data_IF_585424041270
#
_entry.id   IF_585424041270
#
_cell.length_a   1.000
_cell.length_b   1.000
_cell.length_c   1.000
_cell.angle_alpha   90.00
_cell.angle_beta   90.00
_cell.angle_gamma   90.00
#
_symmetry.space_group_name_H-M   'P 1'
#
loop_
_entity.id
_entity.type
_entity.pdbx_description
1 polymer ?
#
# COMPACT_ATOMS: atom_id res chain seq x y z
N UNK A 1 -53.93 19.65 -13.93
CA UNK A 1 -52.51 19.66 -14.30
C UNK A 1 -52.67 18.77 -15.48
N UNK A 2 -51.54 19.49 -16.86
CA UNK A 2 -51.65 18.78 -17.76
C UNK A 2 -51.03 17.79 -17.87
N UNK A 3 -51.41 16.43 -18.42
CA UNK A 3 -50.68 15.03 -18.18
C UNK A 3 -49.56 14.97 -19.48
N UNK A 4 -49.34 16.05 -20.29
CA UNK A 4 -48.11 16.55 -21.01
C UNK A 4 -47.04 17.00 -20.19
N UNK A 5 -47.35 17.94 -19.58
CA UNK A 5 -46.58 19.13 -19.01
C UNK A 5 -45.77 18.00 -17.77
N UNK A 6 -46.21 17.08 -17.12
CA UNK A 6 -46.08 16.43 -15.94
C UNK A 6 -44.80 15.30 -16.58
N UNK A 7 -45.46 14.66 -17.83
CA UNK A 7 -44.07 13.66 -18.44
C UNK A 7 -43.00 14.30 -18.77
N UNK A 8 -43.30 15.85 -19.13
CA UNK A 8 -42.15 16.22 -19.72
C UNK A 8 -41.05 16.77 -18.47
N UNK A 9 -41.72 17.29 -17.08
CA UNK A 9 -40.65 17.54 -16.26
C UNK A 9 -40.32 16.04 -15.40
N UNK A 10 -40.85 15.10 -15.52
CA UNK A 10 -40.21 13.65 -15.39
C UNK A 10 -39.09 12.99 -15.95
N UNK A 11 -39.23 13.45 -17.44
CA UNK A 11 -38.38 13.01 -18.48
C UNK A 11 -37.11 13.99 -18.07
N UNK A 12 -37.33 15.46 -18.00
CA UNK A 12 -36.12 16.20 -17.54
C UNK A 12 -35.85 15.87 -16.39
N UNK A 13 -35.81 15.88 -15.29
CA UNK A 13 -35.10 15.32 -13.97
C UNK A 13 -34.55 13.62 -14.19
N UNK A 14 -34.72 12.94 -15.35
CA UNK A 14 -34.61 11.58 -15.46
C UNK A 14 -33.22 11.89 -16.34
N UNK A 15 -33.16 13.21 -17.03
CA UNK A 15 -32.29 13.72 -17.82
C UNK A 15 -31.15 15.01 -16.74
N UNK A 16 -31.38 15.10 -15.79
CA UNK A 16 -30.68 15.65 -15.25
C UNK A 16 -30.27 14.84 -13.70
N UNK A 17 -30.78 13.54 -13.99
CA UNK A 17 -29.88 12.42 -13.35
C UNK A 17 -28.81 12.11 -14.15
N UNK A 18 -29.35 11.64 -15.10
CA UNK A 18 -27.76 10.78 -16.19
C UNK A 18 -26.94 11.61 -16.29
N UNK A 19 -26.84 13.17 -16.34
CA UNK A 19 -25.98 14.32 -16.43
C UNK A 19 -25.29 14.00 -15.52
N UNK A 20 -25.30 14.01 -14.01
CA UNK A 20 -24.37 13.89 -12.69
C UNK A 20 -23.87 12.70 -12.24
N UNK A 21 -24.91 11.54 -13.13
CA UNK A 21 -23.93 10.29 -12.62
C UNK A 21 -23.15 9.80 -13.72
N UNK A 22 -21.98 10.43 -14.44
CA UNK A 22 -21.02 10.02 -15.52
C UNK A 22 -19.88 10.46 -15.03
N UNK A 23 -19.67 11.00 -14.03
CA UNK A 23 -18.05 11.49 -13.88
C UNK A 23 -18.23 10.83 -11.84
N UNK A 24 -17.81 9.70 -11.84
CA UNK A 24 -17.40 8.67 -11.05
C UNK A 24 -15.73 8.48 -11.86
N UNK A 25 -15.33 9.89 -10.44
CA UNK A 25 -14.12 10.20 -11.25
C UNK A 25 -12.84 9.28 -11.75
N UNK A 26 -13.08 9.12 -12.54
CA UNK A 26 -11.32 8.71 -13.16
C UNK A 26 -10.52 9.90 -12.57
N UNK A 27 -10.35 9.61 -11.59
CA UNK A 27 -8.54 10.59 -11.13
C UNK A 27 -7.53 10.39 -12.55
N UNK A 28 -7.88 11.53 -13.13
CA UNK A 28 -6.22 11.48 -14.32
C UNK A 28 -5.33 11.70 -13.64
N UNK A 29 -4.64 10.39 -12.98
CA UNK A 29 -3.86 10.14 -12.43
C UNK A 29 -2.47 10.04 -13.98
N UNK A 30 -1.24 10.86 -14.14
CA UNK A 30 -0.58 10.79 -15.21
C UNK A 30 0.08 9.83 -14.52
N UNK A 31 0.25 8.51 -15.80
CA UNK A 31 1.06 7.30 -15.58
C UNK A 31 2.00 7.35 -16.85
N UNK A 32 2.97 6.67 -16.76
CA UNK A 32 3.81 6.28 -17.83
C UNK A 32 3.48 4.83 -18.06
N UNK A 33 2.88 4.02 -18.90
CA UNK A 33 2.82 2.97 -19.75
C UNK A 33 4.09 2.03 -19.48
N UNK A 34 4.36 1.58 -18.41
CA UNK A 34 5.15 0.29 -18.34
C UNK A 34 4.76 -0.99 -18.68
N UNK A 35 5.43 -1.80 -19.78
CA UNK A 35 5.36 -3.09 -19.44
C UNK A 35 5.54 -4.02 -18.38
N UNK A 36 5.31 -5.32 -18.15
CA UNK A 36 5.53 -5.52 -16.96
C UNK A 36 6.89 -5.81 -16.74
N UNK A 37 7.67 -6.21 -17.95
CA UNK A 37 9.23 -6.18 -17.80
C UNK A 37 9.69 -5.08 -16.97
N UNK A 38 8.90 -3.85 -17.42
CA UNK A 38 9.61 -2.19 -17.03
C UNK A 38 9.11 -2.19 -15.26
N UNK A 39 7.91 -2.47 -15.01
CA UNK A 39 7.49 -2.60 -13.73
C UNK A 39 8.51 -3.40 -12.95
N UNK A 40 8.60 -4.39 -13.27
CA UNK A 40 9.72 -5.59 -12.42
C UNK A 40 11.36 -5.04 -12.55
N UNK A 41 11.33 -4.23 -13.48
CA UNK A 41 12.89 -3.99 -13.51
C UNK A 41 12.93 -2.48 -12.48
N UNK A 42 11.74 -1.38 -12.61
CA UNK A 42 11.80 -0.46 -11.73
C UNK A 42 11.57 -0.88 -9.86
N UNK A 43 10.89 -2.10 -10.39
CA UNK A 43 10.64 -1.90 -8.63
C UNK A 43 11.97 -2.78 -8.21
N UNK A 44 12.43 -3.76 -9.03
CA UNK A 44 14.18 -3.83 -8.42
C UNK A 44 15.17 -2.84 -7.88
N UNK A 45 14.36 -1.98 -8.25
CA UNK A 45 15.69 -0.24 -8.35
C UNK A 45 15.32 0.11 -7.49
N UNK A 46 14.10 0.40 -7.26
CA UNK A 46 13.71 1.28 -5.75
C UNK A 46 13.25 0.96 -4.58
N UNK A 47 13.43 -0.67 -4.57
CA UNK A 47 13.77 -1.96 -3.56
C UNK A 47 15.21 -1.54 -3.69
N UNK A 48 16.11 -1.55 -4.22
CA UNK A 48 17.57 -1.07 -4.11
C UNK A 48 18.40 0.13 -3.39
N UNK A 49 17.25 0.86 -3.60
CA UNK A 49 17.56 2.67 -3.41
C UNK A 49 16.22 2.89 -2.11
N UNK A 50 15.12 2.42 -1.68
CA UNK A 50 14.62 1.74 -0.16
C UNK A 50 15.80 1.43 0.46
N UNK A 51 16.06 0.35 -0.07
CA UNK A 51 17.18 -0.62 1.36
C UNK A 51 18.42 -0.12 2.09
N UNK A 52 19.11 0.98 0.70
CA UNK A 52 20.22 2.35 0.99
C UNK A 52 19.93 3.02 1.68
N UNK A 53 18.67 3.85 1.73
CA UNK A 53 18.11 4.90 2.52
C UNK A 53 18.08 4.53 3.84
N UNK A 54 17.51 3.44 3.65
CA UNK A 54 16.89 3.62 5.19
C UNK A 54 18.43 2.72 6.04
N UNK A 55 19.25 1.93 5.55
CA UNK A 55 20.59 1.06 6.00
C UNK A 55 21.35 2.85 6.17
N UNK A 56 21.39 3.67 5.62
CA UNK A 56 22.34 4.52 5.67
C UNK A 56 21.94 6.08 6.24
N UNK A 57 20.49 5.88 6.89
CA UNK A 57 19.68 6.58 8.12
C UNK A 57 19.62 6.41 9.34
N UNK A 58 20.55 4.72 9.59
CA UNK A 58 20.49 4.17 10.85
C UNK A 58 19.03 3.87 11.31
N UNK A 59 18.24 3.57 10.30
CA UNK A 59 16.56 3.28 10.42
C UNK A 59 16.81 1.84 10.94
N UNK A 60 17.39 1.08 10.29
CA UNK A 60 17.90 -0.87 10.50
C UNK A 60 18.52 -0.66 11.93
N UNK A 61 18.84 0.04 12.23
CA UNK A 61 19.79 -0.35 13.66
C UNK A 61 18.31 -0.15 14.16
N UNK A 62 18.15 1.06 14.48
CA UNK A 62 16.56 1.40 15.54
C UNK A 62 15.62 0.50 15.21
N UNK A 63 15.37 -0.44 14.14
CA UNK A 63 14.21 -1.53 13.71
C UNK A 63 14.72 -2.51 14.77
N UNK A 64 16.39 -2.80 14.44
CA UNK A 64 16.96 -4.25 15.14
C UNK A 64 16.26 -3.78 16.41
N UNK A 65 16.97 -3.09 17.29
CA UNK A 65 17.11 -2.01 18.81
C UNK A 65 15.61 -2.85 18.99
N UNK A 66 14.87 -1.91 18.27
CA UNK A 66 13.46 -2.20 18.99
C UNK A 66 12.78 -3.69 18.65
N UNK A 67 13.36 -4.43 17.46
CA UNK A 67 12.80 -5.76 17.32
C UNK A 67 13.28 -6.69 18.41
N UNK A 68 14.33 -6.04 18.90
CA UNK A 68 15.15 -7.37 20.10
C UNK A 68 14.55 -6.67 21.12
N UNK A 69 13.87 -5.63 22.24
CA UNK A 69 13.40 -5.25 22.83
C UNK A 69 12.25 -6.47 22.78
N UNK A 70 11.04 -5.87 21.64
CA UNK A 70 9.90 -6.94 21.96
C UNK A 70 10.04 -8.42 21.49
N UNK A 71 11.07 -9.02 21.34
CA UNK A 71 11.53 -10.09 21.23
C UNK A 71 11.80 -10.74 22.58
N UNK A 72 12.47 -10.16 23.20
CA UNK A 72 12.38 -10.66 24.91
C UNK A 72 11.32 -9.92 25.55
N UNK A 73 10.67 -9.27 25.28
CA UNK A 73 9.42 -9.11 25.96
C UNK A 73 7.93 -9.81 25.53
N UNK A 74 8.33 -10.34 24.55
CA UNK A 74 7.42 -11.48 24.16
C UNK A 74 7.64 -12.94 24.37
N UNK A 75 9.07 -12.96 25.03
CA UNK A 75 9.88 -14.42 25.28
C UNK A 75 10.05 -15.36 24.79
N UNK A 76 10.41 -14.53 23.51
CA UNK A 76 10.66 -15.83 22.01
C UNK A 76 11.92 -16.59 22.11
N UNK A 77 12.13 -17.41 21.39
CA UNK A 77 13.11 -18.23 21.98
C UNK A 77 14.50 -18.52 21.40
N UNK A 78 14.56 -17.40 20.18
CA UNK A 78 15.65 -16.79 19.19
C UNK A 78 15.37 -15.11 18.89
N UNK A 79 16.72 -14.84 18.67
CA UNK A 79 16.78 -13.44 18.53
C UNK A 79 16.04 -13.22 17.15
N UNK A 80 15.83 -11.79 17.00
CA UNK A 80 15.28 -11.41 15.32
C UNK A 80 16.35 -11.51 14.61
N UNK A 81 15.82 -11.92 13.24
CA UNK A 81 16.64 -11.72 12.49
C UNK A 81 16.86 -10.22 11.73
N UNK A 82 18.24 -9.67 11.10
CA UNK A 82 18.76 -8.23 10.80
C UNK A 82 17.15 -8.02 9.84
N UNK A 83 16.59 -6.28 10.09
CA UNK A 83 15.84 -6.07 9.16
C UNK A 83 15.99 -6.14 8.19
N UNK A 84 17.10 -5.36 7.51
CA UNK A 84 17.68 -5.89 6.32
C UNK A 84 17.02 -7.31 5.44
N UNK A 85 17.22 -8.04 6.32
CA UNK A 85 17.34 -9.87 5.62
C UNK A 85 15.46 -9.97 5.87
N UNK A 86 14.76 -9.60 6.27
CA UNK A 86 13.77 -9.66 6.86
C UNK A 86 12.35 -8.60 5.53
N UNK A 87 13.02 -7.45 5.26
CA UNK A 87 12.85 -6.90 4.54
C UNK A 87 13.18 -7.56 3.55
N UNK A 88 14.24 -7.64 2.46
CA UNK A 88 14.44 -7.97 1.07
C UNK A 88 13.85 -9.75 1.00
N UNK A 89 13.62 -10.39 2.20
CA UNK A 89 13.32 -11.99 1.55
C UNK A 89 11.48 -11.15 1.68
N UNK A 90 11.30 -10.37 2.50
CA UNK A 90 9.65 -10.06 1.67
C UNK A 90 9.65 -9.59 0.63
N UNK A 91 10.37 -9.13 0.27
CA UNK A 91 9.88 -8.34 -1.61
C UNK A 91 10.68 -9.38 -2.45
N UNK A 92 11.17 -10.19 -2.23
CA UNK A 92 12.19 -11.60 -2.75
C UNK A 92 10.68 -12.19 -2.96
N UNK A 93 9.66 -12.64 -1.94
CA UNK A 93 8.47 -13.54 -2.14
C UNK A 93 7.28 -12.45 -2.60
N UNK A 94 6.99 -11.58 -2.71
CA UNK A 94 6.46 -10.95 -3.09
C UNK A 94 6.37 -10.99 -4.86
N UNK A 95 7.79 -10.73 -5.21
CA UNK A 95 8.02 -11.19 -6.57
C UNK A 95 7.75 -12.82 -7.19
N UNK A 96 7.90 -13.44 -5.98
CA UNK A 96 7.61 -14.78 -6.23
C UNK A 96 6.66 -15.05 -6.74
N UNK A 97 5.73 -14.96 -6.07
CA UNK A 97 4.19 -14.79 -5.72
C UNK A 97 3.39 -14.16 -7.39
N UNK A 98 3.99 -12.77 -7.11
CA UNK A 98 3.27 -12.32 -8.30
C UNK A 98 3.63 -12.82 -9.28
N UNK A 99 4.93 -13.41 -9.83
CA UNK A 99 5.06 -13.78 -11.10
C UNK A 99 4.10 -15.57 -11.18
N UNK A 100 4.39 -16.13 -9.82
CA UNK A 100 3.20 -17.71 -10.31
C UNK A 100 1.61 -17.01 -10.15
N UNK A 101 1.08 -16.01 -9.70
CA UNK A 101 -0.41 -15.92 -9.63
C UNK A 101 -0.35 -15.14 -11.25
N UNK A 102 0.65 -14.80 -12.27
CA UNK A 102 0.03 -13.88 -13.28
C UNK A 102 -0.46 -14.86 -14.27
N UNK A 103 -0.51 -16.11 -14.40
CA UNK A 103 -0.83 -16.99 -15.44
C UNK A 103 -3.22 -16.74 -15.10
N UNK A 104 -3.15 -16.66 -13.97
CA UNK A 104 -4.35 -16.84 -13.36
C UNK A 104 -4.89 -15.17 -13.83
N UNK A 105 -4.66 -14.44 -13.45
CA UNK A 105 -4.99 -12.75 -13.95
C UNK A 105 -5.47 -12.56 -14.88
N UNK A 106 -5.28 -13.22 -16.11
CA UNK A 106 -5.69 -12.49 -17.49
C UNK A 106 -5.73 -11.17 -17.84
N UNK A 107 -5.71 -10.60 -19.10
CA UNK A 107 -5.80 -9.19 -19.52
C UNK A 107 -7.03 -8.33 -18.75
N UNK A 108 -8.23 -8.93 -17.92
CA UNK A 108 -8.92 -8.19 -17.46
C UNK A 108 -8.46 -7.04 -16.62
N UNK A 109 -7.60 -6.99 -15.81
CA UNK A 109 -6.87 -6.46 -14.97
C UNK A 109 -6.86 -5.05 -15.29
N UNK A 110 -8.28 -4.51 -14.84
CA UNK A 110 -8.45 -3.10 -15.24
C UNK A 110 -7.66 -1.97 -14.44
N UNK A 111 -7.39 -0.76 -15.24
CA UNK A 111 -6.55 0.13 -14.61
C UNK A 111 -7.30 0.79 -13.40
N UNK A 112 -7.64 0.17 -12.18
CA UNK A 112 -8.45 0.99 -11.47
C UNK A 112 -7.01 1.50 -10.62
N UNK A 113 -7.10 3.06 -10.35
CA UNK A 113 -6.18 3.83 -9.44
C UNK A 113 -6.86 4.45 -8.72
N UNK A 114 -8.05 4.62 -8.81
CA UNK A 114 -8.73 5.37 -7.69
C UNK A 114 -8.51 4.13 -6.43
N UNK A 115 -7.80 5.61 -5.46
CA UNK A 115 -7.46 4.90 -3.65
C UNK A 115 -8.42 3.90 -3.06
N UNK A 116 -10.04 4.77 -3.08
CA UNK A 116 -11.11 3.97 -2.77
C UNK A 116 -11.58 2.37 -3.33
N UNK A 117 -11.71 2.18 -4.54
CA UNK A 117 -11.31 1.20 -5.37
C UNK A 117 -10.34 0.56 -5.08
N UNK A 118 -9.27 0.80 -4.99
CA UNK A 118 -8.52 -0.39 -4.05
C UNK A 118 -7.82 -0.60 -2.91
N UNK A 119 -8.67 0.15 -1.71
CA UNK A 119 -9.06 -0.27 -0.13
C UNK A 119 -10.34 -1.24 -0.24
N UNK A 120 -11.14 -1.41 -0.66
CA UNK A 120 -12.26 -2.19 -0.82
C UNK A 120 -12.18 -3.34 -1.48
N UNK A 121 -11.06 -3.28 -3.04
CA UNK A 121 -10.79 -4.91 -3.42
C UNK A 121 -9.37 -5.06 -2.72
N UNK A 122 -9.04 -4.58 -1.51
CA UNK A 122 -7.53 -4.84 -1.48
C UNK A 122 -7.40 -6.50 -1.70
N UNK A 123 -7.90 -7.30 -1.09
CA UNK A 123 -8.24 -8.62 -1.46
C UNK A 123 -8.54 -9.20 -2.23
N UNK A 124 -8.79 -8.61 -3.18
CA UNK A 124 -8.48 -8.93 -4.50
C UNK A 124 -7.36 -8.51 -5.18
N UNK A 125 -6.63 -6.96 -4.77
CA UNK A 125 -5.18 -6.67 -5.05
C UNK A 125 -4.19 -7.29 -4.90
N UNK A 126 -4.24 -7.54 -3.41
CA UNK A 126 -2.98 -7.97 -2.74
C UNK A 126 -2.10 -8.86 -3.20
N UNK A 127 -2.80 -9.85 -4.13
CA UNK A 127 -1.96 -10.78 -4.91
C UNK A 127 -1.63 -9.99 -6.30
N UNK A 128 -1.83 -8.59 -6.68
CA UNK A 128 -1.61 -8.43 -7.88
C UNK A 128 -0.83 -7.01 -8.52
N UNK A 129 -1.06 -5.95 -8.06
CA UNK A 129 -0.13 -4.63 -7.85
C UNK A 129 0.80 -4.76 -7.28
N UNK A 130 1.25 -5.75 -6.28
CA UNK A 130 2.42 -6.13 -5.75
C UNK A 130 2.64 -4.80 -4.44
N UNK A 131 1.13 -3.81 -4.23
CA UNK A 131 0.71 -2.91 -3.51
C UNK A 131 0.35 -3.19 -1.63
N UNK A 132 1.54 -2.62 -1.36
CA UNK A 132 1.73 -2.30 0.06
C UNK A 132 1.54 -2.91 1.11
N UNK A 133 1.43 -4.18 1.11
CA UNK A 133 1.64 -5.10 2.72
C UNK A 133 2.63 -6.01 2.03
N UNK A 134 3.70 -6.18 2.61
CA UNK A 134 4.97 -6.82 3.34
C UNK A 134 4.30 -8.21 2.89
N UNK A 135 4.10 -8.94 2.26
CA UNK A 135 3.46 -9.91 2.19
C UNK A 135 2.80 -10.47 3.68
N UNK A 136 1.51 -10.49 3.76
CA UNK A 136 1.20 -11.67 4.70
C UNK A 136 1.86 -11.97 5.31
N UNK A 137 1.95 -10.98 6.69
CA UNK A 137 3.28 -11.48 7.77
C UNK A 137 3.59 -12.72 7.99
N UNK A 138 4.71 -12.94 7.53
CA UNK A 138 5.04 -14.71 6.95
C UNK A 138 5.69 -15.16 8.41
N UNK A 139 5.22 -14.07 9.15
CA UNK A 139 5.61 -14.85 10.99
C UNK A 139 5.43 -13.06 11.46
N UNK A 140 5.20 -13.69 12.98
CA UNK A 140 5.46 -12.19 14.03
C UNK A 140 6.82 -11.58 13.73
N UNK A 141 7.68 -11.65 13.61
CA UNK A 141 8.67 -11.43 13.13
C UNK A 141 8.46 -9.64 12.59
N UNK A 142 7.93 -9.64 11.35
CA UNK A 142 7.97 -8.76 10.07
C UNK A 142 6.75 -7.92 10.61
N UNK A 143 5.88 -8.21 11.84
CA UNK A 143 4.75 -7.74 12.20
C UNK A 143 5.15 -6.69 13.16
N UNK A 144 6.52 -6.75 14.04
CA UNK A 144 6.63 -6.31 15.19
C UNK A 144 8.06 -5.74 14.25
N UNK A 145 8.83 -5.70 13.52
CA UNK A 145 9.86 -4.82 12.77
C UNK A 145 8.74 -3.47 11.61
N UNK A 146 7.70 -3.84 11.75
CA UNK A 146 6.82 -2.78 10.71
C UNK A 146 6.08 -2.04 12.16
N UNK A 147 5.92 -2.99 13.31
CA UNK A 147 5.23 -1.83 14.90
C UNK A 147 6.06 -0.66 14.42
N UNK A 148 7.27 -0.33 14.65
CA UNK A 148 8.35 0.44 14.72
C UNK A 148 7.75 1.63 14.24
N UNK A 149 7.53 1.67 12.87
CA UNK A 149 6.76 2.92 12.19
C UNK A 149 5.84 3.65 12.77
N UNK A 150 4.96 2.62 13.16
CA UNK A 150 4.06 2.83 13.77
C UNK A 150 3.87 3.69 15.60
N UNK A 151 5.27 3.47 16.06
CA UNK A 151 5.94 4.05 16.98
C UNK A 151 5.26 5.49 17.12
N UNK A 152 4.68 6.19 18.47
CA UNK A 152 3.91 7.81 18.25
C UNK A 152 5.70 8.72 17.84
N UNK A 153 6.80 8.22 18.09
CA UNK A 153 7.75 9.14 18.15
C UNK A 153 8.54 9.04 16.54
N UNK A 154 7.66 7.81 16.11
CA UNK A 154 8.60 7.68 14.61
C UNK A 154 7.32 8.26 13.08
N UNK A 155 6.19 9.12 13.52
CA UNK A 155 5.48 10.09 12.71
C UNK A 155 5.78 10.25 10.93
N UNK A 156 7.04 10.91 11.25
CA UNK A 156 7.40 11.72 10.07
C UNK A 156 8.09 10.40 9.40
N UNK A 157 9.17 9.44 10.09
CA UNK A 157 9.76 8.28 9.31
C UNK A 157 8.22 7.41 9.09
N UNK A 158 7.36 7.28 9.47
CA UNK A 158 6.24 6.24 8.97
C UNK A 158 5.81 6.98 7.69
N UNK A 159 5.38 8.40 7.19
CA UNK A 159 5.21 9.42 6.27
C UNK A 159 6.19 8.75 5.01
N UNK A 160 7.21 9.57 5.58
CA UNK A 160 8.26 8.94 4.19
C UNK A 160 8.45 7.32 3.65
N UNK A 161 8.37 6.38 4.64
CA UNK A 161 8.27 5.03 4.68
C UNK A 161 6.68 4.42 3.70
N UNK A 162 5.40 5.56 4.21
CA UNK A 162 4.00 5.48 3.61
C UNK A 162 4.58 5.55 1.94
N UNK A 163 5.34 6.67 1.53
CA UNK A 163 5.44 7.05 0.21
C UNK A 163 6.36 6.38 -0.14
N UNK A 164 7.49 6.02 0.25
CA UNK A 164 8.32 4.89 -0.62
C UNK A 164 7.40 3.96 -0.92
N UNK A 165 6.74 3.30 -0.08
CA UNK A 165 5.88 2.02 -0.25
C UNK A 165 4.83 2.20 -1.17
N UNK A 166 4.19 3.71 -1.16
CA UNK A 166 3.37 3.62 -2.68
C UNK A 166 3.72 3.85 -3.86
N UNK A 167 5.00 4.55 -3.99
CA UNK A 167 5.60 4.54 -4.99
C UNK A 167 6.19 3.06 -5.68
N UNK A 168 6.73 2.39 -4.71
CA UNK A 168 7.47 0.77 -4.69
C UNK A 168 5.94 0.18 -5.72
N UNK A 169 5.05 0.60 -4.88
CA UNK A 169 4.16 -0.69 -5.72
C UNK A 169 3.09 -0.27 -6.93
N UNK A 170 3.28 1.23 -7.48
CA UNK A 170 2.70 1.92 -8.32
C UNK A 170 3.96 2.73 -9.13
N UNK A 171 4.81 1.86 -9.88
CA UNK A 171 6.04 2.63 -10.20
C UNK A 171 5.75 2.93 -11.71
N UNK A 172 4.17 2.91 -12.14
CA UNK A 172 3.92 3.45 -13.35
C UNK A 172 3.18 5.32 -12.64
N UNK A 173 2.92 5.22 -12.00
CA UNK A 173 2.71 6.70 -11.10
C UNK A 173 3.49 7.70 -11.16
N UNK A 174 3.58 8.28 -11.76
CA UNK A 174 4.92 9.58 -11.83
C UNK A 174 4.79 10.31 -10.11
N UNK A 175 5.92 10.56 -9.81
CA UNK A 175 6.12 11.55 -8.72
C UNK A 175 6.04 13.05 -9.07
N UNK A 176 5.01 13.81 -9.74
CA UNK A 176 4.88 14.76 -9.86
C UNK A 176 3.67 15.72 -9.47
N UNK A 177 4.08 16.53 -9.64
CA UNK A 177 2.87 17.77 -8.79
C UNK A 177 1.10 17.35 -9.17
N UNK A 178 0.87 16.57 -10.34
CA UNK A 178 -0.30 16.59 -10.58
C UNK A 178 -0.49 15.45 -9.92
N UNK A 179 -0.08 14.49 -9.51
CA UNK A 179 -0.31 13.62 -8.74
C UNK A 179 -0.13 13.12 -7.30
N UNK A 180 -0.22 14.40 -6.51
CA UNK A 180 0.37 14.50 -5.39
C UNK A 180 -1.02 14.77 -4.24
N UNK A 181 -2.27 14.74 -5.06
CA UNK A 181 -3.75 14.49 -4.01
C UNK A 181 -3.65 12.67 -3.85
N UNK A 182 -3.53 12.21 -5.45
CA UNK A 182 -3.71 10.96 -5.21
C UNK A 182 -2.71 10.19 -4.45
N UNK A 183 -1.37 10.48 -4.23
CA UNK A 183 -0.38 10.38 -3.46
C UNK A 183 -0.97 10.62 -2.07
N UNK A 184 -1.24 11.38 -1.91
CA UNK A 184 -1.64 11.60 -0.22
C UNK A 184 -3.49 10.68 0.19
N UNK A 185 -3.86 10.29 -0.71
CA UNK A 185 -5.45 9.65 -0.60
C UNK A 185 -4.41 8.43 -0.19
N UNK A 186 -3.85 7.80 -1.15
CA UNK A 186 -3.25 6.36 -1.26
C UNK A 186 -2.19 6.29 -0.21
N UNK A 187 -1.50 7.24 0.12
CA UNK A 187 -1.16 6.60 1.54
C UNK A 187 -1.81 6.79 2.84
N UNK A 188 -2.91 7.32 3.04
CA UNK A 188 -3.89 7.03 4.02
C UNK A 188 -4.30 5.83 3.76
N UNK A 189 -4.70 5.58 2.90
CA UNK A 189 -5.40 4.19 2.51
C UNK A 189 -4.31 3.00 3.31
N UNK A 190 -2.95 3.26 2.72
CA UNK A 190 -1.90 2.37 3.04
C UNK A 190 -1.46 2.20 4.24
N UNK A 191 -1.61 3.37 5.25
CA UNK A 191 -1.52 3.44 6.62
C UNK A 191 -2.86 2.94 7.08
N UNK A 192 -3.64 2.99 6.76
CA UNK A 192 -5.20 2.13 7.67
C UNK A 192 -5.04 0.47 6.95
N UNK A 193 -4.40 -0.15 5.80
CA UNK A 193 -4.44 -1.62 5.48
C UNK A 193 -3.48 -1.54 6.41
N UNK A 194 -1.98 -0.91 6.60
CA UNK A 194 -0.87 -1.52 7.43
C UNK A 194 -1.16 -1.37 8.88
N UNK A 195 -1.60 -0.96 9.32
CA UNK A 195 -2.26 -0.80 10.54
C UNK A 195 -3.05 -2.31 10.87
N UNK A 196 -3.94 -2.30 10.04
CA UNK A 196 -4.98 -3.62 10.51
C UNK A 196 -3.83 -4.79 9.94
N UNK A 197 -3.65 -5.03 8.77
CA UNK A 197 -2.75 -6.23 8.18
C UNK A 197 -1.80 -7.15 9.31
N UNK A 198 -1.02 -5.62 9.88
CA UNK A 198 -0.07 -6.25 11.00
C UNK A 198 -0.16 -6.36 12.30
N UNK A 199 -1.88 -6.46 12.43
CA UNK A 199 -2.07 -5.95 13.79
C UNK A 199 -1.62 -5.09 14.73
N UNK A 200 -0.65 -3.94 14.43
CA UNK A 200 0.06 -2.59 15.14
C UNK A 200 -0.14 -2.57 16.47
N UNK A 201 -1.57 -3.20 16.86
CA UNK A 201 -1.90 -2.81 18.13
C UNK A 201 -1.51 -3.32 19.64
N UNK A 202 -1.45 -4.70 18.51
CA UNK A 202 -0.64 -5.54 19.14
C UNK A 202 1.04 -5.82 19.87
N UNK A 203 1.43 -4.81 19.28
CA UNK A 203 2.94 -4.44 19.17
C UNK A 203 3.59 -3.07 19.68
N UNK A 204 2.25 -2.33 19.49
CA UNK A 204 2.35 -0.74 19.73
C UNK A 204 2.23 -0.45 21.31
N UNK A 205 1.08 -0.96 21.95
CA UNK A 205 1.01 -0.86 23.33
C UNK A 205 1.90 -1.19 24.25
N UNK A 206 2.45 -0.85 24.88
CA UNK A 206 3.29 -1.12 26.24
C UNK A 206 2.51 -1.33 27.88
N UNK A 207 1.05 -1.28 27.30
CA UNK A 207 0.02 -1.43 28.98
C UNK A 207 0.29 -2.99 29.41
N UNK A 208 1.01 -2.71 30.62
CA UNK A 208 0.93 -3.57 31.51
C UNK A 208 -0.04 -3.85 32.25
N UNK A 209 -1.06 -5.56 32.64
CA UNK A 209 -1.61 -5.71 32.84
C UNK A 209 -2.06 -5.05 33.99
#
# INVERSE_FOLDING_TARGET
MNRKLLFLTFSLMFLCVSVFAAESGQNNVTINELTLEQRKAARIELLQQMMSKYENNQTFAKVQDYMEAKYQFLHKSHPPRTPSVVIQETFKRTQSLMDHTRPYIGNSFTRIYDPVQIEKNVNKYIWLKGLCFIILGINDEHRIALSYFYQPENQDLKQEFLKDVVIYSFPEVLDVPENKQWQSEMMIVMDKLGYKIFNIKKFVKNENP
#
